data_IF_833090453929
#
_entry.id   IF_833090453929
#
_cell.length_a   1.000
_cell.length_b   1.000
_cell.length_c   1.000
_cell.angle_alpha   90.00
_cell.angle_beta   90.00
_cell.angle_gamma   90.00
#
_symmetry.space_group_name_H-M   'P 1'
#
loop_
_entity.id
_entity.type
_entity.pdbx_description
1 polymer ?
#
# COMPACT_ATOMS: atom_id res chain seq x y z
N UNK A 1 -33.86 -2.48 8.94
CA UNK A 1 -32.26 -3.21 8.83
C UNK A 1 -32.00 -2.52 7.30
N UNK A 2 -31.18 -2.32 7.15
CA UNK A 2 -30.22 -1.53 5.65
C UNK A 2 -30.62 -1.66 4.56
N UNK A 3 -30.20 -3.48 4.58
CA UNK A 3 -30.24 -4.05 3.36
C UNK A 3 -31.90 -5.42 3.28
N UNK A 4 -32.04 -5.50 2.17
CA UNK A 4 -33.04 -6.48 2.22
C UNK A 4 -32.67 -7.72 1.85
N UNK A 5 -31.50 -7.84 1.01
CA UNK A 5 -30.85 -9.64 1.00
C UNK A 5 -29.58 -8.80 1.56
N UNK A 6 -29.20 -10.46 2.74
CA UNK A 6 -27.79 -10.34 2.97
C UNK A 6 -26.72 -10.87 2.44
N UNK A 7 -25.98 -10.20 1.21
CA UNK A 7 -25.23 -10.50 0.58
C UNK A 7 -23.67 -10.09 1.05
N UNK A 8 -22.47 -10.49 0.87
CA UNK A 8 -21.01 -10.13 1.37
C UNK A 8 -20.79 -8.37 0.99
N UNK A 9 -21.34 -7.97 -0.34
CA UNK A 9 -21.43 -5.95 -0.29
C UNK A 9 -21.92 -5.48 0.36
N UNK A 10 -23.61 -6.35 1.09
CA UNK A 10 -24.16 -5.41 1.30
C UNK A 10 -24.23 -5.89 3.47
N UNK A 11 -22.85 -6.53 3.92
CA UNK A 11 -22.25 -6.76 4.74
C UNK A 11 -21.13 -5.59 5.18
N UNK A 12 -20.34 -5.29 4.23
CA UNK A 12 -19.09 -4.42 4.10
C UNK A 12 -19.39 -2.87 3.90
N UNK A 13 -20.91 -2.71 3.75
CA UNK A 13 -20.70 -1.27 3.27
C UNK A 13 -21.91 -1.13 4.40
N UNK A 14 -22.81 -1.95 5.21
CA UNK A 14 -23.55 -2.01 6.46
C UNK A 14 -21.74 -1.51 7.70
N UNK A 15 -21.12 -1.72 7.47
CA UNK A 15 -19.78 -1.59 8.81
C UNK A 15 -19.41 -0.93 8.29
N UNK A 16 -19.62 0.43 6.95
CA UNK A 16 -18.13 0.70 6.42
C UNK A 16 -17.04 0.68 5.96
N UNK A 17 -16.90 -0.71 6.30
CA UNK A 17 -15.27 -0.96 5.93
C UNK A 17 -14.90 -1.09 4.53
N UNK A 18 -13.65 -1.32 4.08
CA UNK A 18 -13.05 -1.33 2.21
C UNK A 18 -13.80 -2.70 2.36
N UNK A 19 -13.88 -3.13 0.91
CA UNK A 19 -13.85 -4.71 0.20
C UNK A 19 -12.57 -4.47 -0.27
N UNK A 20 -12.32 -5.87 -0.11
CA UNK A 20 -11.04 -6.56 -0.38
C UNK A 20 -10.28 -6.36 -1.51
N UNK A 21 -11.25 -6.01 -3.07
CA UNK A 21 -11.33 -5.09 -3.89
C UNK A 21 -10.66 -3.77 -4.05
N UNK A 22 -11.22 -3.27 -2.92
CA UNK A 22 -10.74 -2.15 -3.02
C UNK A 22 -9.61 -1.53 -2.26
N UNK A 23 -9.04 -2.57 -1.43
CA UNK A 23 -7.85 -2.44 -0.75
C UNK A 23 -6.72 -2.95 -2.16
N UNK A 24 -7.17 -4.03 -2.59
CA UNK A 24 -5.99 -4.40 -3.37
C UNK A 24 -5.59 -3.48 -4.57
N UNK A 25 -6.76 -2.16 -4.66
CA UNK A 25 -6.79 -1.11 -5.72
C UNK A 25 -5.77 -0.42 -4.86
N UNK A 26 -6.01 0.13 -3.88
CA UNK A 26 -5.37 1.12 -3.34
C UNK A 26 -3.89 0.84 -3.03
N UNK A 27 -3.63 -0.49 -2.73
CA UNK A 27 -2.19 -0.92 -3.14
C UNK A 27 -1.53 -1.00 -4.22
N UNK A 28 -1.77 -1.39 -5.59
CA UNK A 28 -1.51 -1.20 -6.58
C UNK A 28 -1.19 0.55 -7.06
N UNK A 29 -2.20 1.14 -6.73
CA UNK A 29 -2.10 2.69 -6.88
C UNK A 29 -0.53 2.93 -5.96
N UNK A 30 -0.42 2.51 -4.81
CA UNK A 30 0.60 2.86 -4.17
C UNK A 30 2.08 2.53 -4.15
N UNK A 31 2.12 1.12 -5.14
CA UNK A 31 3.40 0.91 -5.80
C UNK A 31 3.31 1.46 -7.56
N UNK A 32 2.67 1.85 -8.21
CA UNK A 32 2.46 1.87 -9.41
C UNK A 32 2.92 3.73 -9.81
N UNK A 33 2.28 4.20 -9.18
CA UNK A 33 1.53 5.90 -9.04
C UNK A 33 2.64 6.91 -8.90
N UNK A 34 2.76 7.66 -9.19
CA UNK A 34 3.59 8.87 -8.96
C UNK A 34 2.51 9.22 -7.24
N UNK A 35 3.53 10.56 -6.58
CA UNK A 35 3.14 10.70 -5.36
C UNK A 35 1.44 11.32 -5.12
N UNK A 36 1.63 12.64 -6.24
CA UNK A 36 0.70 13.18 -6.16
C UNK A 36 -0.57 12.46 -6.77
N UNK A 37 -0.30 11.86 -7.82
CA UNK A 37 -1.58 10.70 -8.51
C UNK A 37 -2.20 9.83 -7.40
N UNK A 38 -1.25 9.32 -6.78
CA UNK A 38 -1.54 8.19 -5.48
C UNK A 38 -2.48 9.30 -4.52
N UNK A 39 -1.96 9.98 -4.39
CA UNK A 39 -2.72 11.00 -3.20
C UNK A 39 -4.11 10.89 -3.64
N UNK A 40 -4.15 12.04 -5.17
CA UNK A 40 -5.32 12.27 -5.71
C UNK A 40 -6.31 10.93 -5.65
N UNK A 41 -6.14 9.73 -6.27
CA UNK A 41 -6.78 8.86 -6.48
C UNK A 41 -7.21 8.32 -4.95
N UNK A 42 -6.39 7.92 -3.69
CA UNK A 42 -6.65 7.68 -2.78
C UNK A 42 -7.75 8.33 -2.12
N UNK A 43 -7.17 9.64 -2.10
CA UNK A 43 -8.03 9.90 -1.42
C UNK A 43 -9.45 10.45 -2.02
N UNK A 44 -9.95 10.41 -3.14
CA UNK A 44 -11.19 10.07 -4.28
C UNK A 44 -11.76 9.42 -3.75
N UNK A 45 -11.27 7.55 -3.46
CA UNK A 45 -11.62 6.52 -3.32
C UNK A 45 -12.16 6.72 -2.16
N UNK A 46 -11.36 7.12 -1.03
CA UNK A 46 -11.53 7.73 0.74
C UNK A 46 -12.99 8.39 0.29
N UNK A 47 -12.64 9.93 0.21
CA UNK A 47 -14.00 10.31 -0.04
C UNK A 47 -15.47 9.97 -0.28
N UNK A 48 -14.90 9.21 -1.41
CA UNK A 48 -16.37 8.43 -2.36
C UNK A 48 -17.07 7.36 -1.70
N UNK A 49 -16.45 6.76 -0.67
CA UNK A 49 -16.99 5.44 -0.24
C UNK A 49 -16.81 5.54 1.17
N UNK A 50 -16.73 7.21 2.09
CA UNK A 50 -16.57 7.77 3.23
C UNK A 50 -15.27 6.32 3.95
N UNK A 51 -14.70 5.99 3.84
CA UNK A 51 -13.59 4.89 4.23
C UNK A 51 -13.06 5.47 5.36
N UNK A 52 -12.49 5.27 6.74
CA UNK A 52 -12.01 5.43 7.48
C UNK A 52 -10.29 5.14 7.26
N UNK A 53 -9.04 6.12 7.27
CA UNK A 53 -8.23 5.73 6.85
C UNK A 53 -7.47 4.15 7.64
N UNK A 54 -7.41 4.66 9.40
CA UNK A 54 -7.51 3.26 9.97
C UNK A 54 -8.33 2.08 9.27
N UNK A 55 -9.30 2.08 8.87
CA UNK A 55 -9.71 0.56 8.41
C UNK A 55 -9.09 0.83 7.16
N UNK A 56 -8.79 1.35 6.41
CA UNK A 56 -7.87 1.31 4.79
C UNK A 56 -6.28 0.23 5.74
N UNK A 57 -5.84 1.04 6.73
CA UNK A 57 -4.80 0.94 6.69
C UNK A 57 -4.59 -0.72 7.61
N UNK A 58 -5.36 -1.09 7.96
CA UNK A 58 -6.10 -2.14 8.95
C UNK A 58 -6.03 -3.49 8.01
N UNK A 59 -6.98 -3.33 6.85
CA UNK A 59 -7.02 -4.19 5.56
C UNK A 59 -5.57 -4.12 4.77
N UNK A 60 -5.03 -3.56 4.39
CA UNK A 60 -3.54 -3.54 4.12
C UNK A 60 -2.57 -4.83 4.69
N UNK A 61 -2.85 -4.84 6.23
CA UNK A 61 -1.75 -5.65 6.41
C UNK A 61 -1.62 -6.95 5.86
N UNK A 62 -2.65 -7.43 6.07
CA UNK A 62 -3.21 -9.04 5.01
C UNK A 62 -2.54 -9.18 3.75
N UNK A 63 -2.78 -7.54 3.34
CA UNK A 63 -1.95 -7.89 1.66
C UNK A 63 -0.47 -7.56 2.00
N UNK A 64 -0.06 -7.00 2.82
CA UNK A 64 1.80 -6.81 3.18
C UNK A 64 2.02 -7.53 3.42
N UNK A 65 1.72 -8.97 4.64
CA UNK A 65 2.02 -9.81 4.94
C UNK A 65 1.97 -10.81 3.65
N UNK A 66 1.26 -11.05 2.80
CA UNK A 66 1.60 -11.89 1.26
C UNK A 66 2.71 -11.40 0.46
N UNK A 67 3.25 -10.04 0.80
CA UNK A 67 4.26 -9.31 -0.54
C UNK A 67 5.28 -10.07 0.03
N UNK A 68 6.13 -10.83 -1.14
CA UNK A 68 7.31 -11.61 -0.76
C UNK A 68 8.39 -10.38 -1.27
N UNK A 69 8.69 -9.42 -0.10
CA UNK A 69 9.87 -9.10 -0.21
C UNK A 69 10.73 -8.89 0.63
N UNK A 70 12.08 -8.25 0.63
CA UNK A 70 13.28 -8.52 1.28
C UNK A 70 13.03 -8.44 3.17
N UNK A 71 13.41 -9.23 3.77
CA UNK A 71 12.59 -8.82 5.65
C UNK A 71 13.08 -7.74 5.91
N UNK A 72 14.54 -6.91 5.77
CA UNK A 72 14.67 -5.81 5.91
C UNK A 72 14.14 -4.61 5.56
N UNK A 73 13.51 -4.77 4.57
CA UNK A 73 12.44 -3.77 4.03
C UNK A 73 11.35 -3.91 4.25
N UNK A 74 10.77 -5.48 4.63
CA UNK A 74 9.34 -5.51 5.12
C UNK A 74 9.26 -4.94 6.66
N UNK A 75 10.08 -5.27 7.41
CA UNK A 75 10.36 -4.78 8.77
C UNK A 75 10.12 -3.53 8.90
N UNK A 76 10.96 -2.47 7.84
CA UNK A 76 11.14 -0.94 8.22
C UNK A 76 9.63 -0.14 7.44
N UNK A 77 8.83 -1.11 6.66
CA UNK A 77 7.93 -0.46 6.13
C UNK A 77 6.43 -1.05 7.03
N UNK A 78 6.42 -2.39 7.90
CA UNK A 78 6.17 -2.35 8.99
C UNK A 78 6.24 -1.50 10.23
N UNK A 79 6.85 -1.02 10.52
CA UNK A 79 7.51 -0.15 11.36
C UNK A 79 6.90 1.42 10.99
N UNK A 80 7.13 1.74 9.74
CA UNK A 80 6.70 3.02 9.12
C UNK A 80 4.90 3.21 9.57
N UNK A 81 3.81 1.94 9.36
CA UNK A 81 2.38 1.76 9.14
C UNK A 81 2.27 1.21 10.59
N UNK A 82 2.91 0.89 11.62
CA UNK A 82 2.54 0.35 12.86
C UNK A 82 2.43 2.50 13.95
N UNK A 83 3.73 3.17 13.40
CA UNK A 83 3.72 4.81 13.53
C UNK A 83 2.84 5.55 13.34
N UNK A 84 2.49 5.44 11.98
CA UNK A 84 1.05 6.01 11.06
C UNK A 84 -0.25 5.63 12.09
N UNK A 85 -0.37 4.42 12.05
CA UNK A 85 -1.86 4.16 13.03
C UNK A 85 -1.69 4.51 14.42
N UNK A 86 -0.27 4.65 14.89
CA UNK A 86 -0.28 5.24 16.63
C UNK A 86 -0.64 6.52 16.39
N UNK A 87 -0.53 7.16 14.93
CA UNK A 87 -0.71 8.78 15.45
C UNK A 87 -2.32 9.21 14.84
N UNK A 88 -2.51 8.71 13.87
CA UNK A 88 -3.92 7.99 13.72
C UNK A 88 -4.74 8.10 15.31
N UNK A 89 -4.41 6.79 16.06
CA UNK A 89 -5.19 6.75 17.49
C UNK A 89 -5.00 7.81 18.15
N UNK A 90 -3.95 8.74 18.15
CA UNK A 90 -4.20 9.51 18.92
C UNK A 90 -5.09 11.23 18.44
N UNK A 91 -5.61 10.98 16.97
CA UNK A 91 -6.44 12.09 16.76
C UNK A 91 -5.56 12.88 16.09
N UNK A 92 -4.34 12.38 14.98
CA UNK A 92 -4.04 13.39 14.29
C UNK A 92 -4.69 13.53 12.90
N UNK A 93 -4.45 14.39 11.94
CA UNK A 93 -5.15 14.58 10.57
C UNK A 93 -4.85 13.69 9.86
N UNK A 94 -5.68 12.98 9.05
CA UNK A 94 -5.56 11.81 7.86
C UNK A 94 -4.92 12.36 7.08
N UNK A 95 -5.29 13.38 6.27
CA UNK A 95 -4.50 14.13 4.99
C UNK A 95 -2.82 14.00 5.21
N UNK A 96 -2.25 14.08 6.41
CA UNK A 96 -0.81 14.26 6.59
C UNK A 96 -0.80 12.75 7.12
N UNK A 97 -1.59 11.76 7.54
CA UNK A 97 -1.24 10.46 7.66
C UNK A 97 -0.94 9.65 6.41
N UNK A 98 -2.21 9.66 5.42
CA UNK A 98 -2.13 9.97 4.28
C UNK A 98 -0.75 10.00 3.19
N UNK A 99 -0.31 10.94 3.64
CA UNK A 99 0.88 11.46 3.07
C UNK A 99 2.05 10.75 3.29
N UNK A 100 1.56 10.27 4.52
CA UNK A 100 3.03 9.50 5.31
C UNK A 100 2.83 8.19 4.72
N UNK A 101 1.78 7.78 4.56
CA UNK A 101 1.74 6.74 4.18
C UNK A 101 2.14 6.12 2.76
N UNK A 102 1.78 6.83 1.62
CA UNK A 102 2.74 7.47 0.34
C UNK A 102 3.90 7.14 0.21
N UNK A 103 4.64 8.24 0.93
CA UNK A 103 6.18 8.08 1.44
C UNK A 103 6.58 7.30 1.70
N UNK A 104 6.06 6.42 2.69
CA UNK A 104 6.50 5.18 3.14
C UNK A 104 7.03 3.74 1.60
N UNK A 105 5.54 3.60 1.09
CA UNK A 105 5.76 2.79 0.21
C UNK A 105 6.41 3.07 -0.84
N UNK A 106 6.96 4.62 -1.22
CA UNK A 106 7.77 5.02 -2.17
C UNK A 106 8.93 4.78 -1.42
N UNK A 107 9.40 4.90 0.05
CA UNK A 107 10.79 4.73 0.15
C UNK A 107 11.00 3.35 -0.09
N UNK A 108 10.12 1.97 0.26
CA UNK A 108 10.39 1.06 -0.53
C UNK A 108 10.58 0.17 -1.92
N UNK A 109 9.71 1.27 -2.64
CA UNK A 109 10.08 0.96 -3.89
C UNK A 109 11.72 1.15 -4.66
N UNK A 110 12.15 2.31 -3.64
CA UNK A 110 13.70 2.47 -3.85
C UNK A 110 14.48 1.79 -3.90
N UNK A 111 14.40 1.02 -2.73
CA UNK A 111 14.86 -0.04 -1.41
C UNK A 111 14.72 -1.14 -2.15
N UNK A 112 13.62 -1.83 -3.25
CA UNK A 112 13.36 -2.77 -3.54
C UNK A 112 14.32 -2.56 -4.77
N UNK A 113 14.13 -1.11 -5.26
CA UNK A 113 15.18 -1.03 -6.39
C UNK A 113 16.76 -1.69 -6.56
N UNK A 114 16.97 -1.57 -5.10
CA UNK A 114 19.17 -1.81 -5.14
C UNK A 114 18.95 -3.17 -4.33
N UNK A 115 17.85 -3.89 -4.89
CA UNK A 115 18.01 -5.16 -4.60
C UNK A 115 17.64 -6.64 -5.73
N UNK A 116 16.84 -5.50 -6.97
CA UNK A 116 17.56 -5.53 -7.73
C UNK A 116 18.73 -6.23 -8.61
N UNK A 117 18.93 -7.58 -8.99
CA UNK A 117 20.47 -7.48 -9.15
C UNK A 117 20.32 -6.69 -10.64
N UNK A 118 21.32 -5.87 -10.69
CA UNK A 118 21.29 -5.36 -12.01
C UNK A 118 21.83 -6.66 -12.89
N UNK A 119 21.58 -6.60 -14.17
CA UNK A 119 22.05 -7.21 -15.25
C UNK A 119 23.56 -6.54 -15.41
N UNK A 120 24.55 -6.51 -14.99
CA UNK A 120 25.88 -6.35 -15.32
C UNK A 120 26.63 -7.58 -15.47
N UNK A 121 27.33 -7.11 -16.46
CA UNK A 121 27.86 -8.33 -17.19
C UNK A 121 27.48 -9.14 -18.36
N UNK A 122 26.47 -8.75 -19.19
CA UNK A 122 27.10 -9.08 -20.89
C UNK A 122 28.50 -8.42 -21.41
N UNK A 123 29.45 -8.79 -20.75
CA UNK A 123 30.64 -8.47 -21.30
C UNK A 123 31.02 -9.12 -22.96
N UNK A 124 30.84 -8.31 -23.89
CA UNK A 124 30.89 -9.09 -25.53
C UNK A 124 32.88 -8.51 -25.54
N UNK A 125 33.24 -9.46 -24.91
CA UNK A 125 34.90 -9.80 -24.94
C UNK A 125 35.43 -10.31 -24.35
N UNK A 126 34.88 -11.91 -24.43
CA UNK A 126 35.91 -13.25 -24.03
C UNK A 126 36.24 -13.64 -25.28
N UNK A 127 36.83 -13.57 -26.11
CA UNK A 127 37.56 -14.56 -26.94
C UNK A 127 37.18 -15.55 -27.60
N UNK A 128 36.99 -15.85 -28.94
CA UNK A 128 37.48 -16.95 -29.66
C UNK A 128 39.02 -17.58 -28.84
N UNK A 129 38.87 -19.00 -28.48
CA UNK A 129 39.81 -19.82 -28.35
C UNK A 129 39.37 -21.13 -28.61
N UNK A 130 39.51 -21.55 -29.70
CA UNK A 130 39.68 -23.02 -30.10
C UNK A 130 38.26 -23.87 -30.79
#
# INVERSE_FOLDING_TARGET
MAFKTVDEKSVYQCVGYPLPSDTDKIVRILFRDSVQDAYTKIEEIRSVRAFALSDILNSMHDYIFRLSIPQEVFCRLMVSMAEIEYRLSQGCSDRLQLGALIGAFINVRCDLGKFAPREDSADPSASNSI
#
